data_IF_627005645275
#
_entry.id   IF_627005645275
#
_cell.length_a   1.000
_cell.length_b   1.000
_cell.length_c   1.000
_cell.angle_alpha   90.00
_cell.angle_beta   90.00
_cell.angle_gamma   90.00
#
_symmetry.space_group_name_H-M   'P 1'
#
loop_
_entity.id
_entity.type
_entity.pdbx_description
1 polymer ?
#
# COMPACT_ATOMS: atom_id res chain seq x y z
N UNK A 1 13.02 9.81 -16.40
CA UNK A 1 12.81 8.62 -16.38
C UNK A 1 12.96 7.94 -17.85
N UNK A 2 13.59 7.48 -18.22
CA UNK A 2 13.00 7.30 -20.18
C UNK A 2 12.81 5.99 -20.16
N UNK A 3 11.67 5.58 -19.68
CA UNK A 3 11.35 3.89 -20.04
C UNK A 3 11.26 4.26 -21.55
N UNK A 4 11.31 3.18 -22.12
CA UNK A 4 11.18 3.31 -24.03
C UNK A 4 10.07 2.03 -23.87
N UNK A 5 9.38 2.21 -24.87
CA UNK A 5 8.52 3.62 -24.97
C UNK A 5 7.58 4.61 -23.63
N UNK A 6 7.74 5.60 -24.01
CA UNK A 6 7.55 6.82 -22.65
C UNK A 6 6.57 6.49 -21.60
N UNK A 7 5.58 5.87 -22.67
CA UNK A 7 4.37 5.80 -22.78
C UNK A 7 3.80 3.58 -22.75
N UNK A 8 4.72 3.11 -22.45
CA UNK A 8 4.40 1.67 -22.24
C UNK A 8 3.97 1.76 -20.91
N UNK A 9 3.99 2.36 -20.46
CA UNK A 9 2.77 2.20 -18.70
C UNK A 9 1.69 2.39 -19.01
N UNK A 10 1.24 3.69 -19.59
CA UNK A 10 -0.32 3.50 -20.19
C UNK A 10 -0.91 2.71 -21.50
N UNK A 11 -0.20 2.18 -22.01
CA UNK A 11 -0.28 1.21 -23.08
C UNK A 11 -0.27 0.05 -22.55
N UNK A 12 0.13 -0.25 -21.48
CA UNK A 12 0.00 -1.74 -20.67
C UNK A 12 -1.61 -1.66 -20.12
N UNK A 13 -2.29 -0.67 -20.07
CA UNK A 13 -3.14 -0.52 -18.47
C UNK A 13 -3.37 -0.46 -17.50
N UNK A 14 -1.84 -0.32 -16.60
CA UNK A 14 -1.70 -0.42 -15.40
C UNK A 14 -2.37 0.05 -14.81
N UNK A 15 -2.90 1.38 -14.97
CA UNK A 15 -3.94 2.64 -14.22
C UNK A 15 -5.37 1.11 -13.86
N UNK A 16 -5.61 0.24 -14.64
CA UNK A 16 -6.89 -0.50 -14.96
C UNK A 16 -6.63 -1.61 -13.21
N UNK A 17 -5.09 -1.80 -13.61
CA UNK A 17 -4.88 -2.65 -12.28
C UNK A 17 -4.72 -2.13 -11.17
N UNK A 18 -3.96 -0.75 -10.94
CA UNK A 18 -4.18 -0.06 -9.47
C UNK A 18 -5.49 0.43 -9.38
N UNK A 19 -6.58 0.55 -10.01
CA UNK A 19 -8.13 1.01 -9.49
C UNK A 19 -8.52 -0.42 -9.43
N UNK A 20 -8.55 -1.18 -9.31
CA UNK A 20 -9.03 -2.82 -9.16
C UNK A 20 -8.56 -3.12 -8.00
N UNK A 21 -7.09 -3.15 -7.62
CA UNK A 21 -6.17 -3.35 -6.40
C UNK A 21 -6.69 -2.00 -5.18
N UNK A 22 -7.08 -0.96 -5.42
CA UNK A 22 -7.40 0.25 -4.81
C UNK A 22 -9.13 0.19 -4.49
N UNK A 23 -9.80 -0.64 -4.93
CA UNK A 23 -11.00 -1.26 -4.38
C UNK A 23 -11.04 -2.41 -3.54
N UNK A 24 -9.51 -2.73 -3.45
CA UNK A 24 -9.54 -4.02 -2.33
C UNK A 24 -9.16 -3.27 -1.29
N UNK A 25 -8.10 -2.13 -0.97
CA UNK A 25 -7.33 -1.51 -0.07
C UNK A 25 -8.68 -1.25 1.18
N UNK A 26 -8.38 -1.40 2.51
CA UNK A 26 -8.84 -1.25 4.00
C UNK A 26 -8.80 0.34 4.11
N UNK A 27 -8.20 1.32 4.14
CA UNK A 27 -7.86 2.51 4.45
C UNK A 27 -7.70 3.17 3.14
N UNK A 28 -7.83 4.68 3.71
CA UNK A 28 -7.69 5.56 2.84
C UNK A 28 -6.32 5.84 2.59
N UNK A 29 -5.35 5.98 3.39
CA UNK A 29 -3.72 5.84 3.15
C UNK A 29 -3.04 5.06 2.10
N UNK A 30 -3.84 3.60 1.90
CA UNK A 30 -3.46 2.44 0.82
C UNK A 30 -4.29 2.80 -0.52
N UNK A 31 -5.65 3.41 -0.01
CA UNK A 31 -5.66 3.71 -1.68
C UNK A 31 -5.04 4.43 -2.22
N UNK A 32 -4.63 5.83 -1.65
CA UNK A 32 -3.94 7.00 -2.06
C UNK A 32 -2.48 6.26 -2.34
N UNK A 33 -1.73 5.35 -1.71
CA UNK A 33 -0.85 4.85 -2.25
C UNK A 33 -1.10 3.93 -3.30
N UNK A 34 -1.73 3.26 -3.55
CA UNK A 34 -1.85 2.11 -4.72
C UNK A 34 -2.27 3.41 -5.61
N UNK A 35 -2.72 4.01 -6.18
CA UNK A 35 -3.02 5.01 -6.67
C UNK A 35 -1.71 6.00 -7.66
N UNK A 36 -1.04 6.40 -6.58
CA UNK A 36 0.10 7.12 -6.83
C UNK A 36 1.06 6.18 -7.15
N UNK A 37 1.50 4.60 -7.37
CA UNK A 37 2.03 3.98 -7.89
C UNK A 37 2.78 4.25 -9.21
N UNK A 38 3.96 4.71 -9.16
CA UNK A 38 4.80 4.55 -10.46
C UNK A 38 5.29 3.41 -10.78
N UNK A 39 5.96 3.20 -11.82
CA UNK A 39 7.86 2.53 -12.17
C UNK A 39 8.49 2.56 -11.60
N UNK A 40 8.88 1.78 -10.80
CA UNK A 40 10.20 2.00 -10.18
C UNK A 40 11.70 1.00 -11.34
N UNK A 41 12.59 2.26 -11.73
CA UNK A 41 14.06 1.40 -12.32
C UNK A 41 14.95 0.58 -11.31
N UNK A 42 14.66 0.84 -9.97
CA UNK A 42 15.30 0.54 -9.42
C UNK A 42 15.34 -0.83 -8.41
N UNK A 43 16.09 -1.87 -9.00
CA UNK A 43 16.03 -3.74 -9.01
C UNK A 43 15.86 -3.75 -7.65
N UNK A 44 16.48 -3.67 -6.60
CA UNK A 44 16.32 -3.45 -4.97
C UNK A 44 15.19 -3.29 -4.62
N UNK A 45 14.83 -2.12 -5.12
CA UNK A 45 12.92 -1.68 -4.36
C UNK A 45 12.84 -2.51 -4.92
N UNK A 46 12.22 -2.64 -6.05
CA UNK A 46 11.05 -3.45 -6.81
C UNK A 46 11.38 -5.10 -6.57
N UNK A 47 12.51 -5.70 -6.00
CA UNK A 47 12.60 -6.97 -5.76
C UNK A 47 11.77 -7.00 -4.10
N UNK A 48 12.40 -5.93 -3.20
CA UNK A 48 11.98 -5.80 -1.95
C UNK A 48 10.25 -6.02 -2.00
N UNK A 49 9.64 -5.14 -2.98
CA UNK A 49 8.33 -4.87 -2.50
C UNK A 49 7.65 -6.35 -2.78
N UNK A 50 8.18 -7.01 -4.02
CA UNK A 50 7.69 -8.07 -4.31
C UNK A 50 7.54 -9.38 -3.71
N UNK A 51 8.74 -9.30 -2.76
CA UNK A 51 9.02 -10.35 -1.79
C UNK A 51 8.13 -9.95 -0.55
N UNK A 52 7.56 -8.67 -0.23
CA UNK A 52 6.64 -8.39 0.80
C UNK A 52 5.51 -9.05 0.54
N UNK A 53 5.03 -8.83 -0.98
CA UNK A 53 3.93 -9.27 -1.40
C UNK A 53 3.83 -10.93 -1.38
N UNK A 54 4.61 -11.57 -1.63
CA UNK A 54 4.74 -12.66 -2.04
C UNK A 54 4.79 -13.43 -0.49
N UNK A 55 5.67 -12.63 0.14
CA UNK A 55 5.67 -13.17 1.92
C UNK A 55 3.99 -13.19 2.69
N UNK A 56 3.41 -11.85 2.48
CA UNK A 56 1.92 -11.76 3.02
C UNK A 56 0.68 -12.62 2.10
N UNK A 57 1.05 -13.02 0.55
CA UNK A 57 0.22 -13.98 0.12
C UNK A 57 0.20 -15.52 0.55
N UNK A 58 1.76 -15.54 0.92
CA UNK A 58 1.41 -16.80 1.36
C UNK A 58 1.36 -16.81 3.32
N UNK A 59 0.93 -16.04 3.92
CA UNK A 59 0.55 -16.27 4.87
C UNK A 59 -1.07 -16.17 4.80
N UNK A 60 -1.91 -15.40 3.67
CA UNK A 60 -3.17 -15.60 3.37
C UNK A 60 -3.38 -17.13 3.03
N UNK A 61 -2.31 -17.50 2.09
CA UNK A 61 -2.80 -18.84 2.04
C UNK A 61 -2.37 -20.21 2.69
N UNK A 62 -1.67 -20.00 4.04
CA UNK A 62 -1.53 -20.55 5.23
C UNK A 62 -2.57 -20.96 5.38
N UNK A 63 -2.70 -21.84 6.61
CA UNK A 63 -3.58 -21.81 7.89
C UNK A 63 -3.95 -21.33 8.77
N UNK A 64 -3.05 -20.14 9.12
CA UNK A 64 -2.74 -19.30 10.40
C UNK A 64 -3.87 -18.45 9.98
N UNK A 65 -4.56 -17.99 11.27
CA UNK A 65 -5.27 -17.05 11.76
C UNK A 65 -4.45 -15.75 11.42
N UNK A 66 -4.86 -14.67 10.56
CA UNK A 66 -4.36 -13.21 10.24
C UNK A 66 -4.86 -12.73 11.12
N UNK A 67 -4.52 -11.93 11.78
CA UNK A 67 -5.61 -10.36 12.21
C UNK A 67 -6.27 -9.87 11.46
N UNK A 68 -7.68 -9.83 11.24
CA UNK A 68 -8.00 -9.02 9.99
C UNK A 68 -7.55 -7.15 10.38
N UNK A 69 -6.95 -6.84 8.78
CA UNK A 69 -6.24 -5.68 8.51
C UNK A 69 -6.91 -4.61 8.56
N UNK A 70 -7.94 -4.76 9.40
CA UNK A 70 -9.26 -3.71 9.25
C UNK A 70 -8.51 -2.43 10.52
N UNK A 71 -7.55 -1.53 9.92
CA UNK A 71 -6.40 -0.57 10.70
C UNK A 71 -7.53 0.68 10.39
N UNK A 72 -8.29 0.75 11.44
CA UNK A 72 -8.91 2.64 11.69
C UNK A 72 -8.02 3.83 10.93
N UNK A 73 -8.28 4.62 10.42
CA UNK A 73 -7.12 5.80 9.59
C UNK A 73 -6.83 6.33 10.74
N UNK A 74 -5.28 5.68 11.35
CA UNK A 74 -4.85 6.88 12.24
C UNK A 74 -4.22 7.86 11.85
N UNK A 75 -4.37 8.66 10.90
CA UNK A 75 -3.74 9.75 10.63
C UNK A 75 -4.14 11.46 11.80
N UNK A 76 -5.92 10.83 11.81
CA UNK A 76 -6.34 11.98 12.89
C UNK A 76 -6.17 12.06 14.21
N UNK A 77 -5.30 10.50 14.48
CA UNK A 77 -5.01 10.61 16.06
C UNK A 77 -3.68 10.86 16.28
N UNK A 78 -2.90 10.46 15.36
CA UNK A 78 -1.74 10.99 15.62
C UNK A 78 -1.45 12.52 15.22
N UNK A 79 -2.12 13.38 14.78
CA UNK A 79 -1.76 15.10 15.41
C UNK A 79 -2.19 15.16 16.84
N UNK A 80 -3.00 14.26 17.87
CA UNK A 80 -2.88 14.58 19.33
C UNK A 80 -1.70 14.48 19.60
N UNK A 81 -0.97 12.95 19.61
CA UNK A 81 0.64 12.79 19.63
C UNK A 81 1.43 13.84 19.79
N UNK A 82 1.10 14.69 18.63
CA UNK A 82 2.25 16.28 18.52
C UNK A 82 2.58 16.84 19.55
N UNK A 83 1.63 16.93 20.19
CA UNK A 83 1.29 17.36 21.62
C UNK A 83 2.26 16.85 22.43
N UNK A 84 3.08 17.50 23.17
CA UNK A 84 3.81 16.70 24.34
C UNK A 84 3.42 16.70 25.54
N UNK A 85 3.07 15.19 26.35
CA UNK A 85 2.62 14.74 27.27
C UNK A 85 0.86 14.49 27.20
N UNK A 86 0.43 14.41 25.23
CA UNK A 86 -0.37 13.93 25.08
C UNK A 86 -0.76 12.32 24.95
N UNK A 87 -1.88 11.56 25.30
CA UNK A 87 -2.20 9.93 25.53
C UNK A 87 -3.28 9.97 25.04
N UNK A 88 -3.24 8.74 23.99
CA UNK A 88 -4.05 8.27 23.22
C UNK A 88 -5.24 7.46 24.01
N UNK A 89 -6.20 8.06 24.76
CA UNK A 89 -7.77 7.37 25.20
C UNK A 89 -8.58 7.16 24.45
N UNK A 90 -8.91 5.96 23.56
CA UNK A 90 -9.69 5.65 23.00
C UNK A 90 -11.24 5.21 23.88
N UNK A 91 -12.31 4.99 22.79
CA UNK A 91 -13.44 4.93 23.49
C UNK A 91 -13.96 3.61 24.27
#
# INVERSE_FOLDING_TARGET
MKTYPEDLFESIEFDLVKQAVAKRAVTEFARERISGLKPSTDYSAVTQDLQQVHEVLGLYQSDLPIPALASADIKPFMLRLKIQGASLDGP
#
